data_IF_554099958576
#
_entry.id   IF_554099958576
#
_cell.length_a   1.000
_cell.length_b   1.000
_cell.length_c   1.000
_cell.angle_alpha   90.00
_cell.angle_beta   90.00
_cell.angle_gamma   90.00
#
_symmetry.space_group_name_H-M   'P 1'
#
loop_
_entity.id
_entity.type
_entity.pdbx_description
1 polymer ?
#
# COMPACT_ATOMS: atom_id res chain seq x y z
N UNK A 1 -4.11 0.28 -2.86
CA UNK A 1 -5.40 0.45 -3.65
C UNK A 1 -5.01 1.51 -4.95
N UNK A 2 -5.61 1.71 -5.98
CA UNK A 2 -5.66 1.93 -7.46
C UNK A 2 -6.79 3.05 -7.55
N UNK A 3 -6.34 4.42 -7.46
CA UNK A 3 -7.29 5.26 -8.57
C UNK A 3 -8.66 5.50 -8.42
N UNK A 4 -8.46 6.11 -6.82
CA UNK A 4 -10.03 6.28 -6.81
C UNK A 4 -9.96 7.55 -5.42
N UNK A 5 -10.72 8.51 -6.13
CA UNK A 5 -10.92 9.64 -5.16
C UNK A 5 -11.43 9.44 -3.82
N UNK A 6 -10.53 10.18 -2.52
CA UNK A 6 -11.77 10.21 -1.32
C UNK A 6 -13.13 10.39 -2.03
N UNK A 7 -13.95 11.08 -2.53
CA UNK A 7 -14.97 11.37 -2.50
C UNK A 7 -15.59 10.19 -2.74
N UNK A 8 -14.82 8.94 -4.00
CA UNK A 8 -15.66 8.01 -4.63
C UNK A 8 -15.69 6.86 -3.74
N UNK A 9 -14.87 6.99 -2.46
CA UNK A 9 -14.85 5.68 -1.49
C UNK A 9 -15.23 6.37 -0.13
N UNK A 10 -14.90 7.11 0.59
CA UNK A 10 -15.78 7.83 1.32
C UNK A 10 -16.98 8.51 1.31
N UNK A 11 -18.12 7.81 2.29
CA UNK A 11 -19.46 8.00 2.41
C UNK A 11 -20.06 6.88 0.92
N UNK A 12 -19.69 6.21 0.25
CA UNK A 12 -20.14 6.41 -1.39
C UNK A 12 -20.16 5.04 -0.43
N UNK A 13 -22.20 4.24 -1.22
CA UNK A 13 -22.86 3.24 -1.36
C UNK A 13 -22.40 1.61 -1.97
N UNK A 14 -20.73 1.97 -2.82
CA UNK A 14 -20.12 0.60 -3.59
C UNK A 14 -19.06 0.52 -2.38
N UNK A 15 -18.97 1.15 -1.72
CA UNK A 15 -18.01 0.84 -0.58
C UNK A 15 -18.07 0.57 0.96
N UNK A 16 -19.07 -0.29 0.91
CA UNK A 16 -20.08 -0.41 2.43
C UNK A 16 -18.78 -0.89 3.38
N UNK A 17 -17.74 -1.69 3.36
CA UNK A 17 -17.08 -1.86 3.96
C UNK A 17 -15.90 -1.14 4.70
N UNK A 18 -15.17 -0.44 3.67
CA UNK A 18 -14.38 0.75 3.76
C UNK A 18 -14.81 1.54 4.44
N UNK A 19 -15.92 2.04 4.41
CA UNK A 19 -16.60 2.95 4.93
C UNK A 19 -17.17 2.36 6.40
N UNK A 20 -17.06 1.35 6.57
CA UNK A 20 -17.56 0.81 8.40
C UNK A 20 -16.24 0.85 8.97
N UNK A 21 -14.84 0.17 8.13
CA UNK A 21 -14.04 0.72 8.77
C UNK A 21 -13.44 2.34 9.05
N UNK A 22 -13.60 2.89 8.06
CA UNK A 22 -13.59 4.48 8.24
C UNK A 22 -14.24 4.74 9.24
N UNK A 23 -15.60 4.37 9.67
CA UNK A 23 -16.18 4.57 10.95
C UNK A 23 -15.86 4.27 12.21
N UNK A 24 -15.25 2.83 12.39
CA UNK A 24 -14.79 1.75 13.27
C UNK A 24 -13.22 2.82 13.78
N UNK A 25 -12.44 3.07 13.15
CA UNK A 25 -11.07 3.29 13.02
C UNK A 25 -10.30 5.02 12.47
N UNK A 26 -9.32 5.14 12.44
CA UNK A 26 -8.82 6.28 12.19
C UNK A 26 -8.95 6.76 10.64
N UNK A 27 -9.72 7.69 10.31
CA UNK A 27 -9.40 8.45 8.97
C UNK A 27 -8.86 9.88 8.74
N UNK A 28 -7.75 9.47 8.09
CA UNK A 28 -7.38 11.00 7.29
C UNK A 28 -8.25 12.08 6.39
N UNK A 29 -8.60 13.14 6.88
CA UNK A 29 -9.49 13.62 5.53
C UNK A 29 -8.86 14.60 4.76
N UNK A 30 -7.88 14.76 4.97
CA UNK A 30 -6.81 15.50 4.16
C UNK A 30 -5.66 14.48 3.66
N UNK A 31 -5.39 13.85 3.31
CA UNK A 31 -4.94 12.68 2.47
C UNK A 31 -4.79 12.66 0.75
N UNK A 32 -3.41 13.48 0.48
CA UNK A 32 -3.35 13.77 -0.75
C UNK A 32 -2.02 12.55 -1.80
N UNK A 33 -2.21 12.23 -2.56
CA UNK A 33 -0.88 11.60 -3.21
C UNK A 33 -0.21 12.51 -3.48
N UNK A 34 0.78 11.99 -4.58
CA UNK A 34 2.48 12.92 -4.54
C UNK A 34 2.08 13.51 -6.14
N UNK A 35 1.69 12.52 -7.07
CA UNK A 35 1.82 12.40 -8.84
C UNK A 35 0.86 11.54 -9.09
N UNK A 36 0.62 11.66 -10.58
CA UNK A 36 0.10 11.18 -11.43
C UNK A 36 1.06 10.61 -12.41
N UNK A 37 1.87 9.68 -13.12
CA UNK A 37 1.16 8.59 -12.98
C UNK A 37 0.81 7.30 -11.58
N UNK A 38 0.79 6.08 -11.36
CA UNK A 38 1.03 5.45 -10.51
C UNK A 38 2.19 5.45 -10.22
N UNK A 39 3.35 4.38 -10.34
CA UNK A 39 4.94 4.34 -9.62
C UNK A 39 5.50 5.28 -9.77
N UNK A 40 5.01 6.37 -9.68
CA UNK A 40 5.82 7.72 -8.62
C UNK A 40 5.36 7.54 -7.05
N UNK A 41 4.12 7.38 -7.35
CA UNK A 41 3.73 7.33 -5.54
C UNK A 41 4.28 6.28 -4.84
N UNK A 42 4.18 4.92 -5.54
CA UNK A 42 4.61 3.83 -4.73
C UNK A 42 6.28 3.76 -4.50
N UNK A 43 6.87 4.49 -4.91
CA UNK A 43 8.72 4.83 -5.39
C UNK A 43 8.36 6.00 -3.56
N UNK A 44 7.30 6.60 -4.05
CA UNK A 44 7.25 7.94 -2.77
C UNK A 44 7.05 7.20 -1.53
N UNK A 45 6.11 6.33 -1.39
CA UNK A 45 5.83 5.88 -0.14
C UNK A 45 6.66 4.69 0.24
N UNK A 46 7.69 4.53 -0.76
CA UNK A 46 8.68 3.30 -0.05
C UNK A 46 10.25 3.87 0.27
N UNK A 47 10.47 5.06 -0.71
CA UNK A 47 11.71 6.00 -0.56
C UNK A 47 11.69 7.47 0.24
N UNK A 48 10.83 8.20 0.18
CA UNK A 48 10.61 9.17 0.90
C UNK A 48 10.62 10.52 -0.24
N UNK A 49 10.93 10.18 -1.52
CA UNK A 49 10.73 10.55 -2.82
C UNK A 49 10.30 9.97 -4.08
N UNK A 50 9.81 10.57 -5.44
CA UNK A 50 9.54 9.91 -6.34
C UNK A 50 11.06 9.43 -7.09
N UNK A 51 11.95 10.13 -6.63
CA UNK A 51 13.17 9.71 -7.17
C UNK A 51 13.44 10.41 -8.74
N UNK A 52 12.49 11.39 -9.34
CA UNK A 52 12.50 12.38 -10.63
C UNK A 52 11.85 11.17 -11.64
N UNK A 53 11.13 10.46 -10.95
CA UNK A 53 10.18 9.40 -11.69
C UNK A 53 8.90 10.26 -12.07
N UNK A 54 8.62 10.00 -13.41
CA UNK A 54 7.58 10.87 -13.88
C UNK A 54 6.49 9.38 -14.62
N UNK A 55 6.72 8.57 -15.07
CA UNK A 55 5.96 7.88 -16.05
C UNK A 55 5.87 6.47 -15.15
N UNK A 56 5.14 5.26 -15.87
CA UNK A 56 5.42 3.51 -15.36
C UNK A 56 6.27 2.61 -15.63
N UNK A 57 6.92 3.28 -16.03
CA UNK A 57 8.07 2.47 -16.94
C UNK A 57 8.74 0.99 -16.23
N UNK A 58 9.03 0.41 -16.57
CA UNK A 58 9.50 -1.27 -15.55
C UNK A 58 10.98 -0.54 -14.85
N UNK A 59 11.30 -1.73 -13.95
CA UNK A 59 12.10 -1.61 -13.45
C UNK A 59 14.00 -1.53 -13.80
N UNK A 60 13.80 -2.21 -15.56
CA UNK A 60 15.01 -1.53 -16.31
C UNK A 60 15.32 -0.22 -16.77
N UNK A 61 14.52 -0.06 -16.71
CA UNK A 61 14.12 1.65 -17.41
C UNK A 61 14.31 2.67 -16.07
N UNK A 62 13.67 2.72 -14.85
CA UNK A 62 14.07 2.88 -13.27
C UNK A 62 15.00 2.26 -12.42
N UNK A 63 16.07 1.81 -12.80
CA UNK A 63 17.07 0.99 -11.69
C UNK A 63 17.18 1.89 -10.31
N UNK A 64 17.00 2.10 -9.17
CA UNK A 64 17.14 2.57 -7.83
C UNK A 64 18.29 2.42 -6.73
N UNK A 65 18.98 3.10 -6.72
CA UNK A 65 20.16 3.01 -5.93
C UNK A 65 20.05 3.47 -4.29
N UNK A 66 18.51 4.09 -3.80
CA UNK A 66 18.66 4.73 -2.66
C UNK A 66 18.12 4.33 -1.76
N UNK A 67 17.92 4.13 -0.32
CA UNK A 67 17.65 4.37 0.67
C UNK A 67 15.79 4.24 0.43
N UNK A 68 15.50 2.89 0.90
CA UNK A 68 14.29 2.58 1.02
C UNK A 68 13.84 1.51 2.32
N UNK A 69 12.44 1.58 2.69
CA UNK A 69 12.20 1.12 3.79
C UNK A 69 12.62 -0.44 4.18
N UNK A 70 12.58 -0.90 2.84
CA UNK A 70 13.10 -2.12 2.05
C UNK A 70 14.77 -2.76 2.68
N UNK A 71 14.80 -1.44 2.15
CA UNK A 71 16.32 -1.90 2.26
C UNK A 71 17.07 -1.21 3.82
N UNK A 72 16.39 -0.45 4.59
CA UNK A 72 16.44 -0.25 5.95
C UNK A 72 16.04 -1.51 6.76
N UNK A 73 15.32 -2.34 6.65
CA UNK A 73 14.55 -3.41 7.06
C UNK A 73 15.08 -5.00 6.23
N UNK A 74 16.66 -5.22 6.11
CA UNK A 74 17.03 -6.36 5.80
C UNK A 74 16.67 -7.64 6.17
N UNK A 75 17.16 -8.87 5.67
CA UNK A 75 17.18 -10.05 5.82
C UNK A 75 15.30 -10.36 6.42
N UNK A 76 14.90 -10.13 5.48
CA UNK A 76 12.74 -11.05 6.08
C UNK A 76 12.71 -9.82 6.94
N UNK A 77 12.93 -8.72 7.67
CA UNK A 77 12.27 -8.04 8.70
C UNK A 77 11.34 -7.02 7.10
N UNK A 78 11.66 -6.85 6.66
CA UNK A 78 11.11 -6.38 5.47
C UNK A 78 10.27 -7.29 4.48
N UNK A 79 8.60 -7.07 3.94
CA UNK A 79 7.90 -8.18 2.81
C UNK A 79 6.85 -7.46 2.17
N UNK A 80 7.10 -8.28 0.68
CA UNK A 80 6.08 -7.33 -0.25
C UNK A 80 4.79 -8.50 -0.82
N UNK A 81 3.65 -8.61 -0.57
CA UNK A 81 3.15 -9.37 -1.04
C UNK A 81 2.25 -8.92 -1.89
N UNK A 82 2.60 -9.40 -3.20
CA UNK A 82 2.03 -9.15 -4.62
C UNK A 82 0.48 -10.00 -5.37
N UNK A 83 -0.56 -9.57 -5.36
CA UNK A 83 -1.33 -10.84 -6.02
C UNK A 83 -1.63 -10.43 -7.28
N UNK A 84 -1.57 -11.68 -7.97
CA UNK A 84 -1.32 -12.24 -9.28
C UNK A 84 -0.03 -12.15 -9.61
N UNK A 85 1.10 -12.11 -8.98
CA UNK A 85 2.20 -12.03 -9.27
C UNK A 85 2.90 -13.27 -9.68
N UNK A 86 3.27 -13.44 -10.72
CA UNK A 86 3.88 -14.65 -11.66
C UNK A 86 4.84 -15.72 -10.49
N UNK A 87 5.57 -14.92 -10.20
CA UNK A 87 6.80 -15.74 -9.52
C UNK A 87 7.57 -14.21 -8.73
N UNK A 88 8.07 -15.03 -7.31
CA UNK A 88 9.22 -14.08 -6.75
C UNK A 88 10.11 -12.54 -7.50
N UNK A 89 9.66 -11.65 -6.83
CA UNK A 89 10.51 -10.45 -7.57
C UNK A 89 10.52 -10.05 -8.40
N UNK A 90 9.07 -10.26 -9.38
CA UNK A 90 8.51 -10.41 -10.90
C UNK A 90 8.60 -8.99 -11.78
N UNK A 91 9.59 -8.43 -12.35
CA UNK A 91 10.24 -7.79 -12.97
C UNK A 91 9.44 -6.97 -14.04
N UNK A 92 8.44 -7.83 -14.59
CA UNK A 92 7.23 -7.15 -16.14
C UNK A 92 5.90 -7.68 -15.52
N UNK A 93 4.82 -7.02 -16.39
CA UNK A 93 3.69 -6.86 -16.04
C UNK A 93 3.00 -8.79 -16.63
N UNK A 94 2.19 -9.34 -15.72
CA UNK A 94 1.70 -10.86 -16.16
C UNK A 94 0.06 -10.77 -15.61
N UNK A 95 -0.57 -10.98 -16.50
CA UNK A 95 -2.39 -10.90 -16.14
C UNK A 95 -2.55 -10.12 -15.21
N UNK A 96 -3.31 -9.98 -14.46
CA UNK A 96 -3.74 -8.95 -13.43
C UNK A 96 -2.47 -8.65 -12.80
N UNK A 97 -1.33 -8.83 -12.38
CA UNK A 97 0.21 -8.45 -11.89
C UNK A 97 0.80 -7.13 -12.40
N UNK A 98 0.41 -6.30 -12.07
CA UNK A 98 1.42 -4.98 -12.66
C UNK A 98 2.71 -4.55 -12.11
N UNK A 99 3.73 -4.65 -12.33
CA UNK A 99 5.11 -4.36 -11.57
C UNK A 99 5.89 -3.25 -11.09
N UNK A 100 4.53 -2.07 -12.17
CA UNK A 100 4.59 -0.58 -11.80
C UNK A 100 3.60 -0.30 -10.09
N UNK A 101 3.24 -1.32 -9.58
CA UNK A 101 2.84 -1.56 -8.79
C UNK A 101 3.51 -2.76 -7.29
N UNK A 102 4.46 -2.86 -7.66
CA UNK A 102 5.68 -3.89 -6.94
C UNK A 102 6.91 -2.74 -6.90
N UNK A 103 6.78 -1.87 -5.60
CA UNK A 103 8.04 -1.20 -5.69
C UNK A 103 9.27 -1.42 -5.38
N UNK A 104 9.33 -3.01 -4.62
CA UNK A 104 10.36 -3.84 -4.06
C UNK A 104 11.55 -3.82 -5.48
N UNK A 105 10.89 -4.77 -6.46
CA UNK A 105 11.14 -4.71 -7.89
C UNK A 105 12.76 -3.61 -8.34
N UNK A 106 12.32 -2.40 -8.41
CA UNK A 106 12.91 -0.74 -8.45
C UNK A 106 14.11 -1.20 -7.84
N UNK A 107 14.11 -1.46 -6.81
CA UNK A 107 15.25 -1.21 -5.49
C UNK A 107 16.48 -2.56 -6.06
N UNK A 108 17.81 -1.44 -6.30
CA UNK A 108 19.11 -2.47 -6.73
C UNK A 108 19.87 -2.76 -5.45
N UNK A 109 19.64 -2.24 -4.13
CA UNK A 109 20.04 -1.91 -2.95
C UNK A 109 20.04 -3.49 -2.06
N UNK A 110 18.31 -3.89 -2.64
CA UNK A 110 17.54 -4.74 -1.78
C UNK A 110 18.89 -6.34 -1.75
N UNK A 111 19.44 -6.24 -2.33
CA UNK A 111 19.88 -7.44 -2.82
C UNK A 111 19.69 -8.69 -2.95
N UNK A 112 19.43 -9.72 -2.73
CA UNK A 112 18.62 -11.02 -2.80
C UNK A 112 17.40 -11.07 -1.75
N UNK A 113 17.23 -9.93 -1.60
CA UNK A 113 15.84 -10.02 -0.42
C UNK A 113 14.30 -9.94 -1.21
N UNK A 114 14.84 -9.00 -2.08
CA UNK A 114 13.73 -9.13 -3.16
C UNK A 114 13.20 -10.28 -4.16
N UNK A 115 14.28 -11.71 -4.36
CA UNK A 115 13.92 -12.74 -4.55
C UNK A 115 13.38 -13.54 -3.71
N UNK A 116 13.64 -13.17 -2.11
CA UNK A 116 13.41 -13.51 -0.91
C UNK A 116 11.75 -13.24 -0.33
N UNK A 117 11.97 -12.37 -0.53
CA UNK A 117 10.58 -12.05 0.54
C UNK A 117 9.76 -11.07 -0.15
N UNK A 118 9.76 -10.52 -1.46
CA UNK A 118 9.09 -10.10 -2.24
C UNK A 118 7.96 -12.01 -2.79
N UNK A 119 7.04 -11.91 -2.92
CA UNK A 119 6.64 -13.03 -2.67
C UNK A 119 5.28 -12.91 -3.19
N UNK A 120 4.84 -13.92 -4.23
CA UNK A 120 3.30 -14.00 -4.16
C UNK A 120 2.04 -14.35 -3.22
N UNK A 121 0.77 -13.38 -3.24
CA UNK A 121 0.28 -12.92 -1.88
C UNK A 121 -0.46 -14.79 -1.82
N UNK A 122 -0.31 -14.59 -0.36
CA UNK A 122 -0.53 -16.37 -0.31
C UNK A 122 -2.37 -15.71 -0.03
N UNK A 123 -2.97 -16.89 0.66
CA UNK A 123 -4.53 -17.08 0.96
C UNK A 123 -4.81 -16.70 2.66
N UNK A 124 -3.60 -16.74 3.60
CA UNK A 124 -3.47 -16.42 4.64
C UNK A 124 -2.45 -15.13 4.77
N UNK A 125 -3.01 -14.05 5.70
CA UNK A 125 -2.24 -13.05 6.57
C UNK A 125 -0.73 -13.26 7.11
N UNK A 126 0.04 -12.76 6.46
CA UNK A 126 1.86 -13.14 7.29
C UNK A 126 2.04 -11.56 7.75
N UNK A 127 2.41 -12.15 8.62
CA UNK A 127 2.49 -10.89 9.60
C UNK A 127 4.30 -10.94 10.19
N UNK A 128 4.46 -11.79 9.56
CA UNK A 128 6.36 -12.40 10.24
C UNK A 128 7.26 -11.59 10.33
N UNK A 129 6.95 -9.88 9.41
CA UNK A 129 7.86 -9.16 9.14
C UNK A 129 7.52 -8.63 9.98
N UNK A 130 8.39 -7.27 10.77
CA UNK A 130 8.12 -5.73 11.15
C UNK A 130 7.17 -5.20 9.93
N UNK A 131 7.73 -4.68 8.87
CA UNK A 131 7.17 -4.22 7.26
C UNK A 131 6.33 -5.19 6.74
N UNK A 132 5.36 -5.29 6.58
CA UNK A 132 4.48 -6.01 5.34
C UNK A 132 3.98 -5.36 4.29
N UNK A 133 4.56 -4.85 2.91
CA UNK A 133 3.71 -4.24 1.90
C UNK A 133 2.77 -4.88 0.91
N UNK A 134 1.53 -4.70 0.77
CA UNK A 134 0.47 -5.59 0.11
C UNK A 134 -0.32 -4.78 -0.96
N UNK A 135 -0.11 -5.65 -2.20
CA UNK A 135 -0.41 -4.92 -2.96
C UNK A 135 -1.66 -5.80 -4.05
N UNK A 136 -3.08 -5.49 -4.16
CA UNK A 136 -3.73 -6.36 -4.77
C UNK A 136 -3.54 -6.38 -6.19
N UNK A 137 -4.20 -7.43 -7.01
CA UNK A 137 -3.96 -6.57 -8.47
C UNK A 137 -4.83 -6.34 -9.18
N UNK A 138 -4.70 -5.74 -10.19
CA UNK A 138 -5.58 -4.58 -10.76
C UNK A 138 -7.23 -5.00 -10.58
N UNK A 139 -7.94 -5.86 -10.62
CA UNK A 139 -9.32 -5.89 -10.23
C UNK A 139 -9.15 -5.51 -8.92
N UNK A 140 -8.84 -6.00 -7.36
CA UNK A 140 -8.83 -6.43 -6.77
C UNK A 140 -8.57 -4.65 -5.93
N UNK A 141 -7.82 -4.09 -6.67
CA UNK A 141 -6.91 -2.91 -6.05
C UNK A 141 -7.88 -1.75 -6.62
N UNK A 142 -8.83 -1.47 -7.61
CA UNK A 142 -9.99 -1.05 -7.96
C UNK A 142 -9.06 -0.09 -9.47
N UNK A 143 -7.95 -0.75 -10.05
CA UNK A 143 -7.51 -0.23 -10.95
C UNK A 143 -8.37 -0.35 -11.94
N UNK A 144 -8.74 -1.65 -12.76
CA UNK A 144 -9.46 -2.70 -13.71
C UNK A 144 -11.11 -2.75 -13.20
N UNK A 145 -10.49 -3.04 -12.04
CA UNK A 145 -11.84 -3.36 -11.24
C UNK A 145 -12.98 -2.60 -10.80
N UNK A 146 -13.89 -2.91 -10.23
CA UNK A 146 -14.52 -1.79 -9.59
C UNK A 146 -14.52 -1.74 -8.54
N UNK A 147 -15.27 -0.57 -7.65
CA UNK A 147 -15.57 0.08 -6.15
C UNK A 147 -15.35 -1.22 -5.46
N UNK A 148 -16.45 -1.92 -6.26
CA UNK A 148 -17.11 -2.56 -5.07
C UNK A 148 -16.24 -3.82 -4.88
N UNK A 149 -15.67 -4.73 -6.00
CA UNK A 149 -14.61 -5.57 -5.98
C UNK A 149 -13.59 -5.08 -5.28
N UNK A 150 -12.89 -4.30 -4.96
CA UNK A 150 -11.86 -3.71 -4.05
C UNK A 150 -12.11 -3.92 -2.57
N UNK A 151 -13.68 -2.96 -2.22
CA UNK A 151 -13.95 -3.44 -0.70
C UNK A 151 -14.60 -4.55 -0.54
N UNK A 152 -15.00 -5.87 -1.45
CA UNK A 152 -14.78 -7.37 -0.84
C UNK A 152 -13.86 -8.20 -1.08
N UNK A 153 -12.21 -7.10 -1.63
CA UNK A 153 -11.26 -7.79 -1.54
C UNK A 153 -10.88 -7.20 0.04
N UNK A 154 -11.07 -6.19 0.43
CA UNK A 154 -10.59 -5.91 1.80
C UNK A 154 -11.59 -6.27 2.80
N UNK A 155 -12.88 -6.63 2.45
CA UNK A 155 -13.85 -7.86 3.53
C UNK A 155 -13.07 -8.79 4.10
N UNK A 156 -12.98 -9.13 3.03
CA UNK A 156 -12.85 -10.60 3.16
C UNK A 156 -11.00 -10.84 3.91
N UNK A 157 -9.47 -9.86 3.73
CA UNK A 157 -8.79 -10.23 4.12
C UNK A 157 -8.15 -9.14 5.17
N UNK A 158 -8.83 -8.12 5.02
CA UNK A 158 -8.85 -7.17 6.66
C UNK A 158 -9.15 -7.84 7.89
N UNK A 159 -10.02 -8.32 8.25
CA UNK A 159 -10.79 -9.19 9.45
C UNK A 159 -9.87 -10.54 9.86
N UNK A 160 -9.08 -10.88 8.64
CA UNK A 160 -7.78 -11.82 8.76
C UNK A 160 -7.03 -11.97 9.57
N UNK A 161 -6.18 -9.85 9.20
CA UNK A 161 -4.86 -9.71 9.55
C UNK A 161 -5.48 -8.69 10.90
N UNK A 162 -6.93 -8.73 11.49
CA UNK A 162 -7.14 -8.05 12.50
C UNK A 162 -7.37 -9.58 13.51
N UNK A 163 -7.60 -10.60 13.31
CA UNK A 163 -7.48 -12.03 13.54
C UNK A 163 -6.16 -12.51 14.37
N UNK A 164 -5.04 -11.88 13.64
CA UNK A 164 -3.93 -12.60 13.99
C UNK A 164 -3.37 -12.11 15.24
N UNK A 165 -2.80 -13.02 15.83
CA UNK A 165 -1.81 -12.89 17.36
C UNK A 165 -1.23 -11.31 17.44
N UNK A 166 -1.05 -11.16 16.15
CA UNK A 166 0.25 -9.95 16.24
C UNK A 166 -0.86 -8.92 16.61
N UNK A 167 -1.58 -8.40 15.95
CA UNK A 167 -2.61 -7.71 15.95
C UNK A 167 -3.17 -7.86 17.11
N UNK A 168 -3.50 -8.65 17.27
CA UNK A 168 -4.61 -8.66 18.91
C UNK A 168 -3.33 -8.24 19.96
N UNK A 169 -2.36 -8.66 20.08
CA UNK A 169 -1.22 -8.06 21.33
C UNK A 169 -1.03 -6.13 21.20
N UNK A 170 -1.48 -5.92 20.36
CA UNK A 170 -1.25 -4.55 19.90
C UNK A 170 -0.05 -3.93 19.53
N UNK A 171 0.43 -4.65 18.51
CA UNK A 171 1.81 -4.30 18.02
C UNK A 171 1.68 -4.32 16.82
N UNK A 172 0.57 -4.30 15.90
CA UNK A 172 0.58 -3.86 14.47
C UNK A 172 -0.28 -2.65 14.38
N UNK A 173 -0.33 -2.12 13.19
CA UNK A 173 -0.84 -0.91 12.93
C UNK A 173 -1.05 -1.43 11.22
N UNK A 174 -2.36 -1.09 10.84
CA UNK A 174 -2.99 -1.41 9.39
C UNK A 174 -3.04 -0.20 8.65
N UNK A 175 -2.50 0.32 7.62
CA UNK A 175 -3.05 1.23 7.06
C UNK A 175 -2.89 0.62 5.62
N UNK A 176 -4.53 1.44 4.83
CA UNK A 176 -5.14 1.20 3.50
C UNK A 176 -5.26 2.61 3.49
N UNK A 177 -4.50 2.54 1.77
CA UNK A 177 -4.52 3.66 1.11
C UNK A 177 -4.47 3.64 -0.34
N UNK A 178 -5.03 4.71 -1.08
CA UNK A 178 -4.50 4.66 -2.75
C UNK A 178 -3.28 5.15 -2.92
N UNK A 179 -2.72 4.64 -4.16
CA UNK A 179 -1.62 5.62 -5.12
C UNK A 179 -1.81 6.70 -5.25
N UNK A 180 -3.18 7.14 -6.06
CA UNK A 180 -3.47 8.05 -6.54
C UNK A 180 -4.98 8.32 -6.55
N UNK A 181 -5.44 9.64 -7.03
CA UNK A 181 -6.88 10.01 -7.44
C UNK A 181 -7.20 9.68 -8.80
N UNK A 182 -8.51 9.43 -9.59
CA UNK A 182 -8.92 9.03 -10.74
C UNK A 182 -8.33 10.55 -11.63
N UNK A 183 -7.70 11.64 -11.45
CA UNK A 183 -7.29 12.56 -12.04
C UNK A 183 -8.44 14.00 -11.65
N UNK A 184 -9.50 13.45 -11.47
CA UNK A 184 -10.73 14.77 -10.93
C UNK A 184 -10.53 15.55 -9.47
N UNK A 185 -9.84 15.30 -8.62
CA UNK A 185 -10.06 15.91 -7.37
C UNK A 185 -8.95 16.15 -6.75
N UNK A 186 -7.90 16.97 -7.44
CA UNK A 186 -6.82 17.34 -6.83
C UNK A 186 -5.85 16.75 -6.07
N UNK A 187 -5.59 14.86 -6.58
CA UNK A 187 -5.33 14.24 -5.89
C UNK A 187 -5.36 13.44 -4.55
N UNK A 188 -6.60 13.85 -3.62
CA UNK A 188 -7.26 13.49 -2.51
C UNK A 188 -7.61 11.85 -2.25
N UNK A 189 -7.00 11.39 -1.76
CA UNK A 189 -7.14 10.13 -1.64
C UNK A 189 -7.66 9.31 0.10
N UNK A 190 -8.27 8.17 -0.30
CA UNK A 190 -8.43 8.11 1.28
C UNK A 190 -7.19 7.25 1.80
N UNK A 191 -7.03 7.70 3.55
CA UNK A 191 -6.28 6.88 4.39
C UNK A 191 -6.80 6.63 5.54
N UNK A 192 -6.84 5.24 5.83
CA UNK A 192 -7.59 4.90 6.66
C UNK A 192 -6.31 3.90 7.77
N UNK A 193 -6.51 3.70 9.10
CA UNK A 193 -5.59 3.57 10.21
C UNK A 193 -6.59 2.55 10.62
N UNK A 194 -6.07 1.72 10.67
CA UNK A 194 -6.36 0.56 11.54
C UNK A 194 -5.46 -0.01 13.07
N UNK A 195 -5.92 0.39 13.70
CA UNK A 195 -5.10 0.08 15.20
C UNK A 195 -5.88 0.17 16.53
N UNK A 196 -5.76 -0.64 17.50
CA UNK A 196 -6.10 -0.95 18.43
C UNK A 196 -6.45 0.69 19.44
N UNK A 197 -5.72 1.53 18.43
CA UNK A 197 -5.60 2.86 19.26
C UNK A 197 -6.36 3.96 18.46
N UNK A 198 -6.61 3.88 17.29
CA UNK A 198 -7.52 4.57 16.48
C UNK A 198 -8.66 4.50 16.16
N UNK A 199 -10.03 4.63 17.56
CA UNK A 199 -11.29 4.05 17.39
C UNK A 199 -12.19 5.75 16.77
N UNK A 200 -12.42 5.60 16.06
CA UNK A 200 -13.45 6.62 15.16
C UNK A 200 -12.58 8.02 15.39
N UNK A 201 -11.45 8.16 15.18
CA UNK A 201 -10.56 8.96 14.66
C UNK A 201 -10.66 9.50 13.60
N UNK A 202 -11.04 10.92 13.60
CA UNK A 202 -11.03 12.11 11.88
C UNK A 202 -10.00 12.89 12.33
N UNK A 203 -8.97 13.09 11.89
CA UNK A 203 -7.52 13.65 11.50
C UNK A 203 -7.86 14.54 10.00
N UNK A 204 -7.93 15.71 10.05
CA UNK A 204 -7.88 16.97 9.09
C UNK A 204 -6.36 17.63 8.62
N UNK A 205 -5.41 16.88 9.79
CA UNK A 205 -4.35 17.77 9.41
C UNK A 205 -3.57 17.05 7.71
N UNK A 206 -2.93 18.20 7.08
CA UNK A 206 -2.53 17.67 5.56
C UNK A 206 -1.22 16.98 5.76
N UNK A 207 -1.74 15.54 5.36
CA UNK A 207 -1.03 14.21 5.13
C UNK A 207 -0.37 14.08 3.36
N UNK A 208 0.09 13.26 2.92
CA UNK A 208 0.72 12.66 1.89
C UNK A 208 1.34 11.33 1.85
N UNK A 209 1.95 10.59 1.30
CA UNK A 209 2.98 9.67 1.16
C UNK A 209 4.35 9.66 1.82
N UNK A 210 4.83 10.51 1.87
CA UNK A 210 5.66 11.32 2.63
C UNK A 210 5.43 11.20 4.10
N UNK A 211 4.37 11.60 4.61
CA UNK A 211 3.70 11.65 6.13
C UNK A 211 3.65 10.07 6.19
N UNK A 212 3.09 9.38 5.72
CA UNK A 212 2.59 7.83 5.84
C UNK A 212 4.09 7.21 5.79
N UNK A 213 5.32 7.24 5.38
CA UNK A 213 6.70 6.46 5.19
C UNK A 213 7.05 7.16 6.44
N UNK A 214 6.99 7.87 6.61
CA UNK A 214 7.83 9.00 8.08
C UNK A 214 7.02 8.34 9.11
N UNK A 215 6.02 8.34 9.14
CA UNK A 215 4.92 7.42 10.41
C UNK A 215 5.35 5.85 10.63
N UNK A 216 5.43 5.35 9.21
CA UNK A 216 5.90 3.87 9.06
C UNK A 216 7.15 3.81 9.90
N UNK A 217 7.96 4.39 9.48
CA UNK A 217 9.54 4.76 9.84
C UNK A 217 9.77 4.93 11.45
N UNK A 218 8.96 6.00 11.89
CA UNK A 218 8.80 6.07 13.35
C UNK A 218 8.59 5.33 14.59
N UNK A 219 7.09 4.33 13.67
CA UNK A 219 6.94 3.09 14.21
C UNK A 219 7.47 2.07 14.47
N UNK A 220 8.57 2.01 13.41
CA UNK A 220 9.44 0.85 13.38
C UNK A 220 11.23 0.99 13.96
N UNK A 221 11.21 2.50 14.01
CA UNK A 221 12.36 2.99 15.28
C UNK A 221 13.26 2.86 14.23
N UNK A 222 13.36 3.29 12.86
CA UNK A 222 13.81 3.94 11.82
C UNK A 222 14.30 4.61 11.85
#
# INVERSE_FOLDING_TARGET
>A
MENQDFSSIVGSGSAPYINSLANAYGLATDYSAISHPSLPNYIALTSGSNQGISDDSGPSSHPLNVPSIFSQLPGGASRSLEQSMPSRCAKGDSGEYAVRHNPETYYTNVGTDCSTYDIPFGSAPDLSARFTFVTPNLIDDTHDGTIAEGDNFLKTYVPALIATPQYQAGSTAIFITWDESSGSSGNQIPCIVISPYTHGVRDATPYTHYSLLRTTEELLGL
#
